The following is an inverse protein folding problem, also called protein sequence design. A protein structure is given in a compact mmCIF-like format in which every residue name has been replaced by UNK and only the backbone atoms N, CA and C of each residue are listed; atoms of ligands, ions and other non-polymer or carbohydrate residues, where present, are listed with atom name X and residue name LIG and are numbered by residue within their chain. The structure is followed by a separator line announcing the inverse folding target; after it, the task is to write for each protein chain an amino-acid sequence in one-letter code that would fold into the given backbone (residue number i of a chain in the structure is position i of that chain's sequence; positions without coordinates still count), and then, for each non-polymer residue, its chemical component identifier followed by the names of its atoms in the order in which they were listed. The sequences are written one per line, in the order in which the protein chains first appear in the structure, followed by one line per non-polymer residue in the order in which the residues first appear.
data_IF_690641546834
#
_entry.id   IF_690641546834
#
_cell.length_a   1.000
_cell.length_b   1.000
_cell.length_c   1.000
_cell.angle_alpha   90.00
_cell.angle_beta   90.00
_cell.angle_gamma   90.00
#
_symmetry.space_group_name_H-M   'P 1'
#
loop_
_entity.id
_entity.type
_entity.pdbx_description
1 polymer ?
#
# COMPACT_ATOMS: atom_id res chain seq x y z
N UNK A 1 52.89 27.55 -3.21
CA UNK A 1 51.90 26.36 -3.24
C UNK A 1 51.15 25.61 -2.27
N UNK A 2 49.87 26.37 -1.95
CA UNK A 2 49.20 26.17 -1.24
C UNK A 2 47.84 24.76 -1.92
N UNK A 3 48.04 23.56 -1.75
CA UNK A 3 47.02 22.53 -1.64
C UNK A 3 45.91 22.48 -0.99
N UNK A 4 45.00 23.66 -0.98
CA UNK A 4 43.23 23.23 -0.96
C UNK A 4 42.86 21.53 -0.70
N UNK A 5 42.96 21.10 0.54
CA UNK A 5 42.21 20.19 0.82
C UNK A 5 40.79 19.98 0.46
N UNK A 6 39.83 20.01 -0.29
CA UNK A 6 38.17 19.75 -0.36
C UNK A 6 38.17 18.44 0.40
N UNK A 7 37.53 18.75 1.67
CA UNK A 7 37.22 17.71 2.63
C UNK A 7 35.81 17.99 1.95
N UNK A 8 34.98 16.49 1.39
CA UNK A 8 33.76 16.51 1.25
C UNK A 8 33.54 15.87 2.71
N UNK A 9 32.52 16.75 2.85
CA UNK A 9 31.75 16.58 4.28
C UNK A 9 30.54 15.56 4.04
N UNK A 10 30.98 14.44 3.72
CA UNK A 10 29.67 13.30 3.89
C UNK A 10 28.91 13.89 4.90
N UNK A 11 27.95 14.80 4.43
CA UNK A 11 26.77 14.56 5.43
C UNK A 11 26.33 13.32 5.67
N UNK A 12 26.54 12.55 7.30
CA UNK A 12 26.24 11.77 7.75
C UNK A 12 24.31 12.12 7.98
N UNK A 13 23.51 11.17 7.04
CA UNK A 13 22.24 11.29 7.28
C UNK A 13 22.10 10.40 8.45
N UNK A 14 21.87 10.91 9.10
CA UNK A 14 21.69 10.65 10.64
C UNK A 14 20.49 9.63 10.36
N UNK A 15 20.61 8.67 11.02
CA UNK A 15 19.56 7.48 10.75
C UNK A 15 18.57 7.83 11.30
N UNK A 16 17.18 7.46 10.86
CA UNK A 16 16.38 8.13 11.51
C UNK A 16 15.94 7.33 12.72
N UNK A 17 15.56 7.88 13.95
CA UNK A 17 15.72 6.94 15.08
C UNK A 17 13.98 6.19 14.58
N UNK A 18 14.00 4.82 14.12
CA UNK A 18 13.14 4.05 13.76
C UNK A 18 12.56 4.11 15.23
N UNK A 19 11.15 4.54 15.06
CA UNK A 19 10.00 4.47 16.60
C UNK A 19 10.60 3.50 17.37
N UNK A 20 11.08 3.98 18.18
CA UNK A 20 11.50 2.83 19.56
C UNK A 20 10.05 3.11 20.38
N UNK A 21 9.43 3.50 20.12
CA UNK A 21 7.86 4.00 21.14
C UNK A 21 6.93 3.83 20.48
N UNK A 22 5.82 3.34 19.37
CA UNK A 22 4.85 2.84 18.91
C UNK A 22 4.90 1.41 19.48
N UNK A 23 3.88 1.03 20.49
CA UNK A 23 4.17 0.16 21.06
C UNK A 23 2.98 -0.83 19.84
N UNK A 24 2.69 -0.64 18.91
CA UNK A 24 1.49 -1.14 18.02
C UNK A 24 2.03 -0.85 16.87
N UNK A 25 2.45 -1.94 15.79
CA UNK A 25 2.16 -1.63 14.32
C UNK A 25 1.43 -1.06 13.61
N UNK A 26 1.79 -0.03 12.58
CA UNK A 26 0.79 0.80 11.81
C UNK A 26 -0.24 -0.77 11.08
N UNK A 27 -1.29 -0.58 10.72
CA UNK A 27 -1.99 -0.92 10.51
C UNK A 27 -2.30 -0.64 8.38
N UNK A 28 -2.08 -1.68 7.78
CA UNK A 28 -1.66 -1.23 6.43
C UNK A 28 -3.08 -2.16 5.61
N UNK A 29 -3.76 -1.50 4.87
CA UNK A 29 -5.12 -2.28 4.81
C UNK A 29 -5.16 -2.81 3.43
N UNK A 30 -3.81 -3.68 3.15
CA UNK A 30 -3.66 -4.46 1.53
C UNK A 30 -4.75 -4.76 0.45
N UNK A 31 -4.55 -3.66 -0.23
CA UNK A 31 -5.71 -3.55 -1.59
C UNK A 31 -7.05 -2.73 -0.90
N UNK A 32 -6.47 -2.25 0.17
CA UNK A 32 -8.20 -2.15 1.06
C UNK A 32 -8.90 -3.13 1.52
N UNK A 33 -9.17 -4.24 1.18
CA UNK A 33 -9.47 -5.38 2.18
C UNK A 33 -9.84 -6.43 0.77
N UNK A 34 -9.53 -7.31 1.02
CA UNK A 34 -9.36 -8.41 0.39
C UNK A 34 -10.59 -9.82 0.30
N UNK A 35 -10.70 -9.54 2.01
CA UNK A 35 -11.82 -10.11 2.48
C UNK A 35 -13.37 -9.87 2.49
N UNK A 36 -13.46 -8.63 2.67
CA UNK A 36 -14.71 -7.89 2.63
C UNK A 36 -15.46 -7.62 1.49
N UNK A 37 -14.69 -7.38 1.15
CA UNK A 37 -15.32 -6.17 -0.58
C UNK A 37 -14.10 -6.62 -1.63
N UNK A 38 -14.68 -6.45 -3.31
CA UNK A 38 -13.60 -6.71 -4.49
C UNK A 38 -12.07 -6.01 -3.75
N UNK A 39 -11.23 -6.63 -3.88
CA UNK A 39 -10.08 -5.79 -4.13
C UNK A 39 -9.53 -4.76 -4.57
N UNK A 40 -9.15 -3.34 -4.33
CA UNK A 40 -8.80 -2.23 -5.04
C UNK A 40 -10.19 -1.53 -5.68
N UNK A 41 -10.92 -1.61 -5.25
CA UNK A 41 -12.11 -1.03 -5.51
C UNK A 41 -13.01 0.31 -4.67
N UNK A 42 -13.70 0.87 -5.07
CA UNK A 42 -13.85 1.91 -3.86
C UNK A 42 -14.64 1.40 -2.82
N UNK A 43 -15.42 0.15 -3.07
CA UNK A 43 -16.17 -0.74 -1.44
C UNK A 43 -14.55 -0.98 -0.64
N UNK A 44 -13.76 -1.33 -1.24
CA UNK A 44 -12.71 -2.00 -0.36
C UNK A 44 -11.88 -0.87 0.43
N UNK A 45 -11.54 0.49 -0.22
CA UNK A 45 -10.88 1.23 0.10
C UNK A 45 -11.77 2.30 1.13
N UNK A 46 -12.92 2.65 1.14
CA UNK A 46 -14.00 3.20 1.58
C UNK A 46 -14.47 2.55 3.13
N UNK A 47 -14.83 1.37 3.44
CA UNK A 47 -13.89 0.14 4.17
C UNK A 47 -13.49 0.47 5.05
N UNK A 48 -11.62 0.17 4.49
CA UNK A 48 -10.82 0.46 5.09
C UNK A 48 -10.42 1.32 5.66
N UNK A 49 -10.83 2.98 5.60
CA UNK A 49 -10.75 3.76 5.93
C UNK A 49 -11.21 3.99 7.09
N UNK A 50 -12.97 3.71 6.61
CA UNK A 50 -13.73 3.94 7.96
C UNK A 50 -13.36 3.13 8.96
N UNK A 51 -13.12 1.26 8.98
CA UNK A 51 -12.83 0.41 9.61
C UNK A 51 -11.20 1.22 10.79
N UNK A 52 -10.51 2.06 9.90
CA UNK A 52 -9.28 2.50 10.92
C UNK A 52 -7.98 2.44 10.52
N UNK A 53 -8.00 1.67 9.23
CA UNK A 53 -6.82 1.30 8.65
C UNK A 53 -5.74 3.06 8.79
N UNK A 54 -4.04 2.98 8.70
CA UNK A 54 -3.29 3.71 9.26
C UNK A 54 -2.88 4.32 7.63
N UNK A 55 -2.89 3.47 6.75
CA UNK A 55 -2.87 3.66 5.41
C UNK A 55 -3.41 2.51 4.50
N UNK A 56 -4.09 3.34 3.42
CA UNK A 56 -4.33 2.69 2.19
C UNK A 56 -3.74 1.66 1.43
N UNK A 57 -3.18 0.47 1.07
CA UNK A 57 -1.78 0.12 0.16
C UNK A 57 -3.05 -0.04 -1.43
N UNK A 58 -1.95 0.42 -2.37
CA UNK A 58 -2.84 -0.54 -3.43
C UNK A 58 -1.39 -0.42 -4.57
N UNK A 59 -1.93 -1.16 -5.27
CA UNK A 59 -0.84 -1.16 -6.48
C UNK A 59 -1.15 -0.63 -8.06
N UNK A 60 -0.09 0.08 -8.13
CA UNK A 60 0.06 0.95 -9.29
C UNK A 60 0.21 0.89 -11.01
N UNK A 61 -0.34 0.65 -11.76
CA UNK A 61 -0.21 0.57 -13.17
C UNK A 61 -0.35 1.80 -13.99
N UNK A 62 -0.45 1.46 -15.24
CA UNK A 62 -0.68 2.58 -16.20
C UNK A 62 -1.58 1.88 -17.31
N UNK A 63 -2.58 3.17 -17.77
CA UNK A 63 -3.19 2.91 -18.57
C UNK A 63 -2.22 3.25 -20.26
N UNK A 64 -3.06 3.06 -21.60
CA UNK A 64 -2.10 3.21 -22.78
C UNK A 64 -2.30 4.75 -22.73
N UNK A 65 -3.03 5.24 -22.29
CA UNK A 65 -3.49 6.80 -22.39
C UNK A 65 -2.87 7.73 -20.41
N UNK A 66 -2.39 6.79 -20.15
CA UNK A 66 -1.00 7.11 -19.12
C UNK A 66 -1.64 7.78 -17.49
N UNK A 67 -2.81 6.69 -17.67
CA UNK A 67 -3.30 7.52 -15.97
C UNK A 67 -3.04 6.22 -15.29
N UNK A 68 -2.56 6.67 -14.17
CA UNK A 68 -2.31 5.70 -12.58
C UNK A 68 -3.55 4.79 -12.54
N UNK A 69 -3.70 3.73 -12.52
CA UNK A 69 -4.92 2.69 -11.69
C UNK A 69 -4.40 2.30 -10.72
N UNK A 70 -5.20 1.82 -9.80
CA UNK A 70 -4.86 0.69 -8.57
C UNK A 70 -5.40 -0.58 -9.05
N UNK A 71 -4.48 -1.35 -9.47
CA UNK A 71 -5.04 -2.46 -9.88
C UNK A 71 -3.48 -3.53 -9.73
N UNK A 72 -3.53 -5.16 -9.33
CA UNK A 72 -2.87 -5.86 -8.28
C UNK A 72 -2.44 -6.49 -9.89
N UNK A 73 -3.08 -7.47 -10.50
CA UNK A 73 -2.65 -8.22 -11.84
C UNK A 73 -2.29 -6.97 -13.21
N UNK A 74 -1.53 -7.41 -13.68
CA UNK A 74 -1.50 -6.92 -15.03
C UNK A 74 -2.39 -7.48 -16.40
N UNK A 75 -2.67 -8.54 -15.72
CA UNK A 75 -4.01 -8.76 -16.68
C UNK A 75 -5.19 -8.73 -16.08
N UNK A 76 -6.70 -8.53 -16.66
CA UNK A 76 -8.00 -8.02 -16.14
C UNK A 76 -8.35 -9.29 -16.00
N UNK A 77 -8.12 -10.54 -16.33
CA UNK A 77 -8.76 -11.38 -16.21
C UNK A 77 -9.70 -12.15 -15.06
N UNK A 78 -8.89 -12.01 -14.12
CA UNK A 78 -8.87 -12.34 -12.64
C UNK A 78 -10.25 -11.36 -11.60
N UNK A 79 -10.01 -10.09 -11.91
CA UNK A 79 -10.79 -9.70 -11.18
C UNK A 79 -11.66 -8.03 -11.94
N UNK A 80 -11.92 -8.61 -13.60
CA UNK A 80 -13.03 -8.40 -14.52
C UNK A 80 -13.74 -9.45 -15.10
N UNK A 81 -15.11 -8.11 -15.92
CA UNK A 81 -15.39 -9.22 -16.91
C UNK A 81 -14.92 -9.04 -18.11
N UNK A 82 -13.34 -8.63 -18.51
CA UNK A 82 -13.00 -8.40 -19.35
C UNK A 82 -12.91 -9.47 -20.68
N UNK A 83 -13.27 -11.06 -20.48
CA UNK A 83 -13.62 -11.80 -21.37
C UNK A 83 -15.16 -11.49 -22.27
N UNK A 84 -16.06 -10.67 -21.50
CA UNK A 84 -17.18 -10.54 -22.12
C UNK A 84 -17.50 -9.21 -22.61
N UNK A 85 -16.55 -8.57 -22.38
CA UNK A 85 -16.43 -6.98 -22.71
C UNK A 85 -15.45 -6.91 -23.94
N UNK A 86 -14.43 -7.92 -23.61
CA UNK A 86 -13.36 -6.88 -25.12
C UNK A 86 -12.65 -8.66 -25.32
N UNK A 87 -13.62 -9.77 -25.41
CA UNK A 87 -13.31 -11.41 -25.98
C UNK A 87 -12.11 -11.44 -26.83
N UNK A 88 -11.40 -10.78 -27.59
CA UNK A 88 -10.35 -10.71 -28.51
C UNK A 88 -9.30 -10.11 -27.90
N UNK A 89 -9.22 -9.23 -26.57
CA UNK A 89 -8.17 -8.56 -26.17
C UNK A 89 -8.58 -9.13 -24.48
N UNK A 90 -8.89 -10.19 -24.34
CA UNK A 90 -8.75 -10.43 -22.43
C UNK A 90 -7.69 -10.95 -22.19
N UNK A 91 -6.55 -11.27 -22.86
CA UNK A 91 -4.86 -11.64 -22.34
C UNK A 91 -4.20 -10.49 -22.50
N UNK A 92 -5.11 -9.10 -23.18
CA UNK A 92 -3.72 -8.13 -23.46
C UNK A 92 -3.74 -7.41 -21.43
N UNK A 93 -2.94 -7.19 -21.38
CA UNK A 93 -2.21 -6.18 -20.20
C UNK A 93 -3.17 -4.65 -19.98
N UNK A 94 -3.55 -4.50 -18.54
CA UNK A 94 -4.10 -3.24 -18.11
C UNK A 94 -3.30 -2.11 -19.43
N UNK A 95 -2.57 -1.82 -19.90
CA UNK A 95 -1.52 -0.90 -20.43
C UNK A 95 -1.78 -0.80 -21.93
N UNK A 96 -2.64 -1.75 -22.35
CA UNK A 96 -3.02 -1.79 -23.87
C UNK A 96 -4.61 -1.07 -24.05
N UNK A 97 -4.76 -0.71 -22.91
CA UNK A 97 -6.31 -0.24 -22.74
C UNK A 97 -6.51 1.32 -22.37
N UNK A 98 -6.88 2.08 -22.51
CA UNK A 98 -7.48 3.70 -22.08
C UNK A 98 -8.28 3.65 -21.03
N UNK A 99 -7.89 4.40 -20.03
CA UNK A 99 -8.97 4.76 -19.00
C UNK A 99 -10.08 4.24 -19.33
N UNK A 100 -11.03 4.87 -20.13
CA UNK A 100 -12.47 4.60 -20.42
C UNK A 100 -12.86 3.74 -21.23
N UNK A 101 -11.73 2.58 -21.55
CA UNK A 101 -12.55 1.75 -22.26
C UNK A 101 -12.60 0.50 -20.92
N UNK A 102 -11.33 1.04 -19.62
CA UNK A 102 -11.57 0.28 -19.25
C UNK A 102 -12.43 0.63 -17.58
N UNK A 103 -13.36 1.70 -17.50
CA UNK A 103 -14.39 2.17 -17.15
C UNK A 103 -15.96 1.12 -17.67
N UNK A 104 -15.55 0.23 -18.35
CA UNK A 104 -16.86 -0.35 -19.46
C UNK A 104 -16.59 -1.47 -18.19
N UNK A 105 -15.66 -1.89 -17.70
CA UNK A 105 -15.58 -3.12 -17.24
C UNK A 105 -16.25 -3.30 -15.21
N UNK A 106 -16.62 -4.00 -15.23
CA UNK A 106 -16.88 -4.89 -14.14
C UNK A 106 -16.22 -5.24 -13.16
N UNK A 107 -15.43 -4.25 -12.18
CA UNK A 107 -14.43 -5.00 -11.42
C UNK A 107 -14.91 -5.61 -9.95
N UNK A 108 -16.40 -5.99 -9.77
CA UNK A 108 -16.72 -6.30 -8.67
C UNK A 108 -17.81 -7.42 -8.64
N UNK A 109 -17.86 -7.79 -9.60
CA UNK A 109 -18.65 -9.13 -9.66
C UNK A 109 -17.81 -10.75 -9.65
N UNK A 110 -16.85 -10.51 -9.67
CA UNK A 110 -16.02 -11.86 -9.60
C UNK A 110 -15.84 -12.63 -8.08
N UNK A 111 -16.04 -11.09 -7.43
CA UNK A 111 -15.74 -11.16 -5.64
C UNK A 111 -16.69 -12.14 -5.35
N UNK A 112 -18.56 -11.72 -5.68
CA UNK A 112 -19.41 -12.17 -5.35
C UNK A 112 -19.52 -13.74 -5.89
N UNK A 113 -18.96 -14.19 -7.22
CA UNK A 113 -18.69 -15.60 -7.42
C UNK A 113 -17.91 -16.46 -6.80
N UNK A 114 -16.63 -15.63 -6.57
CA UNK A 114 -15.42 -16.39 -5.63
C UNK A 114 -15.80 -17.00 -4.41
N UNK A 115 -16.73 -15.52 -3.23
CA UNK A 115 -17.10 -15.77 -1.81
C UNK A 115 -18.53 -15.18 -1.95
N UNK A 116 -19.30 -16.04 -2.27
CA UNK A 116 -20.98 -15.85 -1.87
C UNK A 116 -21.72 -15.78 -0.82
N UNK A 117 -20.88 -16.51 0.47
CA UNK A 117 -20.81 -16.18 1.53
C UNK A 117 -20.80 -14.28 2.30
N UNK A 118 -20.43 -13.56 1.49
CA UNK A 118 -19.84 -11.86 1.50
C UNK A 118 -20.46 -11.75 0.45
N UNK A 119 -21.28 -11.87 -0.37
CA UNK A 119 -21.30 -11.52 -1.51
C UNK A 119 -22.30 -10.40 -1.32
N UNK A 120 -22.15 -9.25 -2.17
CA UNK A 120 -23.09 -7.87 -2.36
C UNK A 120 -23.44 -7.99 -3.27
N UNK A 121 -25.38 -7.33 -3.71
CA UNK A 121 -25.67 -6.65 -4.98
C UNK A 121 -25.00 -5.82 -5.66
N UNK A 122 -24.85 -4.90 -4.36
CA UNK A 122 -23.91 -3.34 -4.59
C UNK A 122 -22.08 -3.52 -5.38
N UNK A 123 -21.27 -5.07 -4.83
CA UNK A 123 -20.49 -4.61 -5.37
C UNK A 123 -20.11 -5.61 -7.26
N UNK A 124 -21.47 -5.61 -7.76
CA UNK A 124 -21.53 -5.45 -9.08
C UNK A 124 -21.06 -4.38 -10.15
N UNK A 125 -20.71 -4.24 -10.86
CA UNK A 125 -20.28 -2.48 -11.60
C UNK A 125 -19.53 -1.76 -10.85
N UNK A 126 -18.78 -2.25 -9.97
CA UNK A 126 -17.57 -1.75 -9.51
C UNK A 126 -16.30 -1.35 -10.10
N UNK A 127 -16.16 -0.29 -10.76
CA UNK A 127 -14.67 0.62 -11.10
C UNK A 127 -13.47 -0.15 -11.26
N UNK A 128 -12.32 -0.39 -11.88
CA UNK A 128 -10.93 -0.30 -11.56
C UNK A 128 -10.75 1.19 -10.96
N UNK A 129 -10.36 1.47 -10.28
CA UNK A 129 -9.85 2.80 -9.41
C UNK A 129 -8.61 3.51 -10.28
N UNK A 130 -8.33 5.18 -10.70
CA UNK A 130 -7.41 5.77 -10.29
C UNK A 130 -6.68 6.05 -9.28
N UNK A 131 -5.39 6.36 -9.33
CA UNK A 131 -4.91 6.94 -8.24
C UNK A 131 -5.14 8.75 -7.43
N UNK A 132 -5.96 9.43 -8.77
CA UNK A 132 -6.77 10.24 -7.96
C UNK A 132 -7.98 9.70 -7.35
N UNK A 133 -9.06 8.76 -7.66
CA UNK A 133 -9.87 8.05 -6.87
C UNK A 133 -9.49 7.49 -5.05
N UNK A 134 -8.40 6.92 -5.08
CA UNK A 134 -7.62 6.54 -3.83
C UNK A 134 -7.50 7.99 -2.81
N UNK A 135 -6.67 8.78 -3.92
CA UNK A 135 -6.42 9.97 -2.84
C UNK A 135 -7.89 10.51 -2.21
N UNK A 136 -8.93 11.15 -3.09
CA UNK A 136 -9.75 11.38 -2.84
C UNK A 136 -10.52 10.78 -1.30
N UNK A 137 -11.01 9.34 -2.12
CA UNK A 137 -11.51 8.37 -0.96
C UNK A 137 -10.80 8.63 0.79
N UNK A 138 -9.25 8.43 0.30
CA UNK A 138 -8.57 8.83 1.86
C UNK A 138 -8.83 10.09 2.23
N UNK A 139 -9.39 11.20 1.68
CA UNK A 139 -10.02 12.41 1.97
C UNK A 139 -11.06 12.66 2.36
N UNK A 140 -11.62 11.76 2.37
CA UNK A 140 -13.06 11.60 2.87
C UNK A 140 -13.92 11.42 1.73
N UNK A 141 -13.86 11.60 0.42
CA UNK A 141 -14.99 11.47 -0.76
C UNK A 141 -15.48 10.35 -0.96
N UNK A 142 -16.19 10.27 -2.07
CA UNK A 142 -16.56 9.42 -2.93
C UNK A 142 -17.24 9.67 -4.48
N UNK A 143 -16.83 8.52 -5.11
CA UNK A 143 -16.99 9.17 -6.60
C UNK A 143 -18.50 9.18 -6.70
N UNK A 144 -18.96 10.44 -7.42
CA UNK A 144 -19.78 11.03 -7.84
C UNK A 144 -20.72 10.28 -9.26
N UNK A 145 -21.89 10.00 -8.93
CA UNK A 145 -22.29 9.30 -9.51
C UNK A 145 -23.78 9.48 -10.14
N UNK A 146 -24.09 9.13 -11.19
CA UNK A 146 -25.29 9.97 -12.27
C UNK A 146 -26.55 9.06 -11.54
N UNK A 147 -27.67 8.81 -12.06
CA UNK A 147 -28.77 8.33 -12.22
C UNK A 147 -29.02 6.94 -12.09
N UNK A 148 -28.08 6.67 -13.43
CA UNK A 148 -27.42 5.66 -14.02
C UNK A 148 -26.41 4.70 -13.23
N UNK A 149 -26.47 5.27 -12.18
CA UNK A 149 -25.02 4.74 -10.86
C UNK A 149 -23.31 4.64 -11.72
N UNK A 150 -23.34 5.75 -12.83
CA UNK A 150 -22.18 5.24 -13.32
C UNK A 150 -21.29 6.58 -12.94
N UNK A 151 -19.98 7.09 -12.90
CA UNK A 151 -19.70 7.55 -12.27
C UNK A 151 -19.72 9.31 -13.31
N UNK A 152 -19.93 10.34 -12.65
CA UNK A 152 -20.27 11.50 -13.35
C UNK A 152 -18.02 12.04 -13.88
N UNK A 153 -18.12 12.37 -15.56
CA UNK A 153 -17.26 12.49 -15.68
C UNK A 153 -17.71 14.42 -16.43
N UNK A 154 -16.72 15.08 -15.95
CA UNK A 154 -16.74 16.88 -16.02
C UNK A 154 -16.66 17.04 -17.81
N UNK A 155 -17.48 17.97 -18.22
CA UNK A 155 -17.14 18.50 -19.63
C UNK A 155 -15.63 18.95 -20.41
N UNK A 156 -14.97 19.00 -19.16
CA UNK A 156 -13.22 19.14 -19.13
C UNK A 156 -11.96 17.85 -18.73
N UNK A 157 -12.95 16.73 -19.37
CA UNK A 157 -12.80 14.87 -18.45
C UNK A 157 -12.33 14.97 -17.40
N UNK A 158 -12.26 15.62 -16.17
CA UNK A 158 -11.92 15.33 -14.57
C UNK A 158 -13.14 14.54 -14.59
N UNK A 159 -12.78 14.02 -13.24
CA UNK A 159 -13.37 13.36 -12.66
C UNK A 159 -14.12 14.06 -11.23
N UNK A 160 -15.68 13.52 -11.19
CA UNK A 160 -16.36 14.44 -10.03
C UNK A 160 -16.42 13.31 -8.75
N UNK A 161 -16.44 14.08 -7.99
CA UNK A 161 -15.98 13.66 -6.14
C UNK A 161 -17.31 14.31 -6.23
N UNK A 162 -17.65 13.77 -4.73
CA UNK A 162 -18.36 14.44 -3.37
C UNK A 162 -18.05 13.98 -2.29
N UNK A 163 -18.30 14.88 -0.96
CA UNK A 163 -18.30 14.17 0.54
C UNK A 163 -18.98 12.87 0.45
N UNK A 164 -18.34 12.12 1.45
CA UNK A 164 -18.78 10.84 1.70
C UNK A 164 -19.65 10.86 2.95
N UNK A 165 -20.97 10.56 2.77
CA UNK A 165 -21.83 11.37 4.04
C UNK A 165 -21.50 10.42 4.82
N UNK A 166 -21.03 9.06 4.86
CA UNK A 166 -20.54 7.83 5.77
C UNK A 166 -19.33 8.27 5.95
N UNK A 167 -18.47 9.19 5.33
CA UNK A 167 -16.83 9.49 6.51
C UNK A 167 -16.78 9.79 7.35
N UNK A 168 -16.34 8.84 8.66
CA UNK A 168 -16.21 8.97 9.88
C UNK A 168 -15.09 9.79 10.40
N UNK A 169 -14.59 10.48 9.49
CA UNK A 169 -13.19 11.44 9.66
C UNK A 169 -12.12 11.00 9.74
N UNK A 170 -11.72 9.44 9.65
CA UNK A 170 -10.46 8.65 9.55
C UNK A 170 -9.64 9.27 8.30
N UNK A 171 -8.22 9.11 8.33
CA UNK A 171 -7.36 9.74 7.31
C UNK A 171 -6.06 9.26 7.01
N UNK A 172 -6.52 8.15 6.33
CA UNK A 172 -5.19 7.26 6.43
C UNK A 172 -3.91 8.11 5.39
N UNK A 173 -2.68 7.51 5.54
CA UNK A 173 -2.49 7.74 4.27
C UNK A 173 -2.35 6.67 3.02
N UNK A 174 -1.24 6.80 2.48
CA UNK A 174 -0.99 5.43 0.91
C UNK A 174 -0.53 5.33 1.06
N UNK A 175 0.12 3.80 0.72
CA UNK A 175 1.19 3.03 0.75
C UNK A 175 1.12 2.08 -1.14
N UNK A 176 2.09 3.15 -1.40
CA UNK A 176 1.70 2.57 -2.91
C UNK A 176 2.83 1.74 -3.76
N UNK A 177 2.39 0.57 -4.11
CA UNK A 177 3.44 -0.63 -5.21
C UNK A 177 3.51 0.29 -6.47
N UNK A 178 4.68 0.39 -7.02
CA UNK A 178 4.62 0.25 -8.30
C UNK A 178 5.19 -0.61 -8.70
N UNK A 179 3.66 -1.30 -9.28
CA UNK A 179 3.36 -3.13 -10.03
C UNK A 179 4.22 -3.12 -11.34
N UNK A 180 5.37 -4.55 -11.24
CA UNK A 180 5.76 -4.76 -12.93
C UNK A 180 6.10 -3.06 -13.57
N UNK A 181 7.10 -2.50 -12.88
CA UNK A 181 7.20 -1.07 -13.69
C UNK A 181 8.06 -1.35 -15.02
N UNK A 182 8.85 -2.69 -15.41
CA UNK A 182 9.36 -3.40 -16.59
C UNK A 182 7.90 -2.93 -17.34
N UNK A 183 6.91 -3.42 -17.56
CA UNK A 183 5.45 -3.66 -18.24
C UNK A 183 5.18 -2.31 -18.59
N UNK A 184 5.70 -0.93 -17.46
CA UNK A 184 4.95 0.43 -17.07
C UNK A 184 5.74 1.48 -17.43
N UNK A 185 6.76 1.08 -18.47
CA UNK A 185 7.78 1.94 -18.47
C UNK A 185 7.21 3.62 -18.37
N UNK A 186 7.87 4.73 -18.05
CA UNK A 186 7.78 5.99 -17.11
C UNK A 186 6.80 6.01 -16.47
N UNK A 187 6.35 5.16 -15.33
CA UNK A 187 5.38 5.15 -14.56
C UNK A 187 5.57 5.92 -13.50
N UNK A 188 6.90 5.89 -13.02
CA UNK A 188 7.77 6.68 -12.12
C UNK A 188 7.42 8.34 -11.94
N UNK A 189 7.71 8.87 -13.57
CA UNK A 189 7.79 10.19 -13.41
C UNK A 189 5.90 10.60 -13.80
N UNK A 190 5.47 9.64 -14.35
CA UNK A 190 3.64 10.35 -14.68
C UNK A 190 2.86 10.13 -12.61
N UNK A 191 3.87 9.34 -11.91
CA UNK A 191 3.41 9.19 -10.52
C UNK A 191 3.63 10.66 -9.99
N UNK A 192 4.94 11.17 -9.97
CA UNK A 192 5.57 12.20 -9.58
C UNK A 192 5.20 13.51 -9.94
N UNK A 193 4.56 13.71 -11.49
CA UNK A 193 3.58 14.48 -11.94
C UNK A 193 2.03 14.15 -11.42
N UNK A 194 1.60 13.44 -11.52
CA UNK A 194 0.40 13.10 -10.64
C UNK A 194 0.00 13.27 -9.47
N UNK A 195 1.08 12.78 -8.65
CA UNK A 195 0.84 13.29 -6.87
C UNK A 195 1.18 14.87 -6.69
N UNK A 196 2.17 15.41 -7.56
CA UNK A 196 2.30 16.80 -7.61
C UNK A 196 0.77 17.41 -7.68
N UNK A 197 0.07 16.82 -8.93
CA UNK A 197 -1.19 17.74 -9.24
C UNK A 197 -2.28 17.89 -8.64
N UNK A 198 -2.20 16.05 -7.59
CA UNK A 198 -3.15 16.03 -6.40
C UNK A 198 -2.38 16.74 -5.24
N UNK A 199 -1.45 16.94 -4.87
CA UNK A 199 -1.04 18.39 -3.98
C UNK A 199 -1.00 17.13 -2.41
N UNK A 200 -0.86 15.79 -2.83
CA UNK A 200 -1.26 14.65 -2.11
C UNK A 200 0.21 14.95 -0.95
N UNK A 201 1.50 15.10 -1.95
CA UNK A 201 2.98 14.84 -1.84
C UNK A 201 3.30 15.87 -2.29
N UNK A 202 4.35 17.09 -1.91
CA UNK A 202 4.73 17.85 -2.47
C UNK A 202 6.13 18.05 -2.05
N UNK A 203 7.17 17.32 -2.59
CA UNK A 203 8.61 17.48 -2.59
C UNK A 203 9.01 19.38 -2.28
N UNK A 204 9.19 19.52 -1.33
CA UNK A 204 9.38 20.94 -1.31
C UNK A 204 11.20 20.88 -1.12
N UNK A 205 11.80 21.99 -1.30
CA UNK A 205 13.37 22.27 -1.24
C UNK A 205 13.28 21.92 -0.06
N UNK A 206 12.62 22.29 0.96
CA UNK A 206 13.08 22.38 2.40
C UNK A 206 13.08 20.97 2.84
N UNK A 207 14.25 20.44 3.91
CA UNK A 207 14.62 19.25 4.27
C UNK A 207 13.75 18.66 5.13
N UNK A 208 12.68 17.77 5.15
CA UNK A 208 11.83 16.96 6.26
C UNK A 208 12.06 17.25 7.51
N UNK A 209 11.28 17.89 8.05
CA UNK A 209 11.67 17.99 9.59
C UNK A 209 11.73 15.95 9.96
N UNK A 210 12.63 15.13 10.29
CA UNK A 210 12.71 14.13 9.73
C UNK A 210 11.94 13.73 11.30
N UNK A 211 12.45 14.54 12.43
CA UNK A 211 11.91 14.00 13.73
C UNK A 211 10.21 14.17 13.94
N UNK A 212 9.83 14.49 12.62
CA UNK A 212 8.32 14.88 12.78
C UNK A 212 7.74 13.75 11.98
N UNK A 213 8.44 13.46 11.02
CA UNK A 213 7.99 12.32 9.96
C UNK A 213 7.32 11.43 10.23
N UNK A 214 7.29 10.62 11.49
CA UNK A 214 6.49 9.47 12.25
C UNK A 214 6.03 9.89 13.52
N UNK A 215 4.53 9.41 13.26
CA UNK A 215 3.84 9.19 14.22
C UNK A 215 3.13 8.04 14.65
N UNK A 216 3.25 7.38 15.55
CA UNK A 216 2.28 5.99 15.02
C UNK A 216 2.24 5.19 14.38
N UNK A 217 3.48 4.85 13.66
CA UNK A 217 3.70 4.56 12.41
C UNK A 217 3.17 5.12 11.07
N UNK A 218 2.60 6.23 11.53
CA UNK A 218 2.38 7.05 10.41
C UNK A 218 3.31 7.89 9.61
N UNK A 219 3.72 8.13 8.80
CA UNK A 219 4.77 9.16 8.06
C UNK A 219 4.05 9.95 7.65
N UNK A 220 4.20 11.69 7.91
CA UNK A 220 4.37 12.70 7.37
C UNK A 220 5.03 12.84 6.29
N UNK A 221 4.58 12.98 5.30
CA UNK A 221 5.60 12.94 3.73
C UNK A 221 5.36 14.87 3.53
N UNK A 222 6.48 15.50 3.50
CA UNK A 222 6.37 17.08 3.13
C UNK A 222 6.15 18.20 3.84
N UNK A 223 5.47 19.63 3.60
CA UNK A 223 5.00 20.20 4.01
C UNK A 223 3.47 19.99 4.25
N UNK A 224 2.95 19.18 3.93
CA UNK A 224 1.49 18.91 3.02
C UNK A 224 1.01 17.81 4.53
N UNK A 225 -0.11 17.44 5.21
CA UNK A 225 -0.42 16.79 5.88
C UNK A 225 -1.00 15.09 5.20
N UNK A 226 -0.29 15.53 4.01
CA UNK A 226 -0.23 14.10 2.95
C UNK A 226 0.45 13.25 3.69
N UNK A 227 0.72 11.56 4.07
CA UNK A 227 1.35 10.75 4.03
C UNK A 227 1.32 9.46 3.51
N UNK A 228 2.67 9.10 2.79
CA UNK A 228 2.49 8.46 1.54
C UNK A 228 4.24 7.62 1.85
N UNK A 229 4.18 6.40 1.62
CA UNK A 229 4.95 5.56 1.89
C UNK A 229 5.02 4.54 0.09
N UNK A 230 6.20 4.83 -0.61
CA UNK A 230 5.97 4.00 -1.90
C UNK A 230 6.98 2.92 -1.55
N UNK A 231 6.51 1.90 -2.44
CA UNK A 231 7.45 0.18 -2.47
C UNK A 231 7.45 -0.33 -3.84
N UNK A 232 8.57 -1.33 -3.77
CA UNK A 232 8.61 -1.75 -5.39
C UNK A 232 9.45 -3.05 -4.69
N UNK A 233 9.11 -4.45 -5.60
CA UNK A 233 10.22 -5.56 -6.02
C UNK A 233 11.40 -5.19 -6.57
N UNK A 234 11.24 -3.87 -7.71
CA UNK A 234 12.37 -4.01 -8.80
C UNK A 234 13.45 -2.79 -8.01
N UNK A 235 14.20 -3.43 -8.46
CA UNK A 235 15.49 -2.58 -7.63
C UNK A 235 15.99 -1.37 -8.52
N UNK A 236 15.19 -1.66 -9.99
CA UNK A 236 15.55 -0.33 -10.85
C UNK A 236 14.44 0.84 -10.63
N UNK A 237 13.40 0.29 -10.88
CA UNK A 237 12.61 1.10 -10.16
C UNK A 237 12.56 1.98 -8.60
N UNK A 238 12.99 1.00 -7.81
CA UNK A 238 13.33 1.77 -6.36
C UNK A 238 14.88 2.79 -6.33
N UNK A 239 16.00 2.33 -7.54
CA UNK A 239 16.65 3.79 -7.43
C UNK A 239 16.42 4.66 -8.51
N UNK A 240 15.08 4.46 -9.39
CA UNK A 240 14.47 5.78 -9.92
C UNK A 240 13.89 6.57 -8.75
N UNK A 241 12.99 5.83 -8.18
CA UNK A 241 12.81 6.39 -6.89
C UNK A 241 13.33 7.51 -5.88
N UNK A 242 14.18 6.75 -5.53
CA UNK A 242 15.51 7.12 -4.51
C UNK A 242 16.19 8.14 -5.40
N UNK A 243 16.01 8.36 -6.89
CA UNK A 243 16.81 9.59 -7.62
C UNK A 243 15.70 10.79 -7.42
N UNK A 244 14.64 10.60 -7.94
CA UNK A 244 13.89 11.41 -8.16
C UNK A 244 13.38 11.82 -6.35
N UNK A 245 13.28 11.17 -5.60
CA UNK A 245 12.74 11.61 -3.92
C UNK A 245 13.66 11.66 -3.11
N UNK A 246 14.79 11.60 -3.27
CA UNK A 246 15.85 11.47 -2.22
C UNK A 246 16.15 11.44 -1.13
N UNK A 247 14.79 10.44 -0.64
CA UNK A 247 14.45 9.85 1.16
C UNK A 247 13.52 10.88 1.76
N UNK A 248 12.98 12.15 0.57
CA UNK A 248 11.72 13.22 1.21
C UNK A 248 10.43 11.86 0.98
N UNK A 249 10.43 11.13 0.55
CA UNK A 249 9.16 9.95 0.49
C UNK A 249 10.06 9.01 0.91
N UNK A 250 9.07 8.67 2.04
CA UNK A 250 9.97 7.18 2.71
C UNK A 250 9.51 5.98 1.80
N UNK A 251 10.17 5.09 1.57
CA UNK A 251 10.13 4.05 0.67
C UNK A 251 10.31 2.51 0.81
N UNK A 252 10.26 1.60 0.68
CA UNK A 252 9.93 -0.07 1.32
C UNK A 252 9.93 -0.58 0.14
N UNK A 253 11.88 -1.36 0.11
CA UNK A 253 12.35 -2.92 -0.70
C UNK A 253 11.42 -3.96 -0.51
N UNK A 254 10.46 -4.20 -1.18
CA UNK A 254 9.75 -5.41 -1.24
C UNK A 254 10.72 -6.93 -1.52
N UNK A 255 10.38 -8.03 -0.53
CA UNK A 255 11.39 -8.99 -0.64
C UNK A 255 10.59 -10.40 -0.33
N UNK A 256 10.89 -10.84 -1.18
CA UNK A 256 9.97 -12.13 -1.30
C UNK A 256 11.33 -13.10 -0.51
N UNK A 257 10.81 -13.71 -0.10
CA UNK A 257 11.41 -14.80 1.57
C UNK A 257 10.54 -16.06 1.48
N UNK A 258 11.38 -17.09 0.63
CA UNK A 258 10.87 -18.37 0.14
C UNK A 258 11.64 -19.38 1.81
N UNK A 259 10.26 -20.17 2.00
CA UNK A 259 10.60 -21.31 3.21
C UNK A 259 12.23 -21.84 3.04
N UNK A 260 12.82 -21.75 3.77
CA UNK A 260 14.26 -22.14 4.24
C UNK A 260 15.25 -21.06 3.83
N UNK A 261 14.61 -20.26 3.54
CA UNK A 261 15.24 -18.51 3.22
C UNK A 261 15.74 -18.10 4.19
N UNK A 262 15.20 -18.08 5.60
CA UNK A 262 15.26 -17.46 6.58
C UNK A 262 15.82 -18.52 7.67
N UNK A 263 16.75 -18.57 8.32
CA UNK A 263 17.52 -19.50 9.27
C UNK A 263 17.41 -18.75 10.56
N UNK A 264 17.45 -19.34 12.03
CA UNK A 264 17.74 -18.88 13.31
C UNK A 264 19.67 -18.49 13.15
N UNK A 265 19.59 -17.57 14.24
CA UNK A 265 20.70 -17.03 14.54
C UNK A 265 21.73 -16.10 13.21
N UNK A 266 21.25 -16.76 11.92
CA UNK A 266 22.42 -15.66 11.13
C UNK A 266 21.12 -15.14 10.24
N UNK A 267 21.60 -14.27 9.65
CA UNK A 267 20.94 -13.48 8.44
C UNK A 267 21.43 -14.19 7.16
N UNK A 268 20.80 -14.37 6.22
CA UNK A 268 20.77 -15.45 4.93
C UNK A 268 21.27 -14.38 4.62
N UNK A 269 21.98 -15.06 3.29
CA UNK A 269 22.53 -13.68 1.95
C UNK A 269 21.19 -13.08 1.37
N UNK A 270 20.04 -13.71 1.32
CA UNK A 270 18.88 -12.76 0.88
C UNK A 270 18.84 -11.48 1.72
N UNK A 271 18.52 -11.57 3.00
CA UNK A 271 18.53 -10.73 3.70
C UNK A 271 19.50 -9.88 3.74
N UNK A 272 21.14 -9.87 3.87
CA UNK A 272 22.26 -9.43 3.42
C UNK A 272 22.01 -8.59 2.21
N UNK A 273 22.27 -9.22 1.27
CA UNK A 273 21.87 -8.48 -0.11
C UNK A 273 21.22 -7.41 -0.09
N UNK A 274 19.91 -7.77 0.67
CA UNK A 274 18.25 -6.48 0.08
C UNK A 274 18.72 -5.52 1.15
N UNK A 275 18.93 -6.03 2.29
CA UNK A 275 19.09 -4.76 3.07
C UNK A 275 20.45 -3.74 2.96
N UNK A 276 21.68 -4.18 2.38
CA UNK A 276 22.47 -3.40 2.30
C UNK A 276 22.00 -2.81 1.12
N UNK A 277 21.74 -3.09 -0.21
CA UNK A 277 20.91 -2.53 -1.58
C UNK A 277 19.74 -1.25 -0.76
N UNK A 278 18.96 -1.54 -0.08
CA UNK A 278 17.51 -1.07 0.68
C UNK A 278 18.74 0.29 1.45
N UNK A 279 19.64 0.20 2.26
CA UNK A 279 20.90 1.25 2.92
C UNK A 279 21.24 2.27 1.63
N UNK A 280 21.79 1.61 0.81
CA UNK A 280 22.55 2.02 -0.46
C UNK A 280 21.47 3.11 -1.06
N UNK A 281 20.02 2.87 -1.51
CA UNK A 281 19.26 3.73 -1.99
C UNK A 281 18.05 4.03 -1.04
N UNK A 282 18.68 4.88 0.42
CA UNK A 282 17.98 5.45 1.08
C UNK A 282 16.37 5.08 1.99
N UNK A 283 16.61 3.21 1.45
CA UNK A 283 14.87 2.80 2.28
C UNK A 283 14.90 2.83 3.73
N UNK A 284 13.64 3.08 3.93
CA UNK A 284 13.18 3.14 5.14
C UNK A 284 12.97 2.01 6.11
N UNK A 285 12.12 1.09 5.05
CA UNK A 285 11.43 -0.16 5.51
C UNK A 285 11.89 -1.19 4.51
N UNK A 286 12.07 -2.64 5.22
CA UNK A 286 12.08 -4.08 4.33
C UNK A 286 10.19 -4.34 4.61
N UNK A 287 9.76 -4.90 3.60
CA UNK A 287 8.37 -5.86 3.48
C UNK A 287 8.85 -7.24 3.07
N UNK A 288 8.82 -7.96 3.88
CA UNK A 288 8.70 -9.46 3.92
C UNK A 288 7.29 -10.02 3.84
N UNK A 289 7.46 -10.93 2.84
CA UNK A 289 6.49 -11.96 3.00
C UNK A 289 6.63 -12.81 4.27
N UNK A 290 5.44 -12.73 5.25
CA UNK A 290 5.12 -13.53 6.64
C UNK A 290 5.38 -15.03 5.92
N UNK A 291 6.06 -15.66 6.61
CA UNK A 291 6.66 -17.02 6.76
C UNK A 291 5.89 -17.88 7.04
N UNK A 292 4.47 -18.09 6.89
CA UNK A 292 3.53 -18.91 6.70
C UNK A 292 4.10 -20.49 7.22
N UNK A 293 5.23 -20.54 6.05
CA UNK A 293 5.69 -21.46 6.32
C UNK A 293 6.64 -22.07 7.64
N UNK A 294 6.91 -21.32 7.62
CA UNK A 294 7.65 -21.37 9.33
C UNK A 294 7.14 -22.40 10.32
N UNK A 295 5.96 -22.08 10.28
CA UNK A 295 5.20 -23.06 11.15
C UNK A 295 4.79 -24.63 10.68
N UNK A 296 5.06 -24.52 9.41
CA UNK A 296 5.21 -26.01 8.92
C UNK A 296 6.30 -26.64 9.02
N UNK A 297 7.71 -26.00 8.73
CA UNK A 297 8.63 -26.51 9.31
C UNK A 297 9.72 -26.83 10.31
N UNK A 298 8.63 -25.89 11.30
CA UNK A 298 9.11 -25.51 12.48
C UNK A 298 8.32 -25.83 13.63
N UNK A 299 8.67 -26.24 15.36
CA UNK A 299 8.00 -25.98 16.12
C UNK A 299 7.80 -24.63 16.41
N UNK A 300 6.73 -24.42 17.36
CA UNK A 300 5.79 -22.89 17.00
C UNK A 300 7.21 -22.02 17.72
N UNK A 301 7.88 -22.76 18.76
CA UNK A 301 9.29 -21.82 19.72
C UNK A 301 9.99 -21.52 18.67
N UNK A 302 10.70 -22.67 17.79
CA UNK A 302 11.60 -22.31 16.80
C UNK A 302 10.98 -21.12 15.79
N UNK A 303 10.03 -21.56 15.24
CA UNK A 303 9.25 -20.22 14.37
C UNK A 303 9.50 -18.90 14.93
N UNK A 304 8.93 -18.70 16.27
CA UNK A 304 9.11 -17.48 16.62
C UNK A 304 10.08 -17.41 16.91
N UNK A 305 11.49 -17.39 17.02
CA UNK A 305 12.77 -17.25 17.38
C UNK A 305 13.25 -16.90 16.20
N UNK A 306 12.54 -17.59 15.38
CA UNK A 306 13.22 -16.97 13.66
C UNK A 306 12.80 -15.79 13.42
N UNK A 307 11.41 -15.39 13.47
CA UNK A 307 10.91 -14.25 13.41
C UNK A 307 11.74 -12.96 14.01
N UNK A 308 11.62 -13.27 15.12
CA UNK A 308 12.11 -12.59 16.38
C UNK A 308 14.05 -12.03 15.38
N UNK A 309 14.55 -13.07 15.92
CA UNK A 309 15.74 -13.09 15.01
C UNK A 309 16.39 -11.98 13.98
N UNK A 310 14.97 -12.62 12.55
CA UNK A 310 14.77 -12.03 11.74
C UNK A 310 14.46 -10.19 11.82
N UNK A 311 13.56 -9.80 12.34
CA UNK A 311 13.28 -8.68 12.99
C UNK A 311 14.01 -7.63 13.52
N UNK A 312 15.05 -8.48 14.90
CA UNK A 312 16.13 -8.07 15.47
C UNK A 312 16.96 -7.48 14.74
N UNK A 313 17.39 -8.39 13.44
CA UNK A 313 18.43 -8.32 12.50
C UNK A 313 17.94 -7.09 11.63
N UNK A 314 17.06 -6.70 11.08
CA UNK A 314 16.65 -6.16 10.10
C UNK A 314 16.51 -4.36 10.68
N UNK A 315 16.32 -4.61 12.19
CA UNK A 315 16.16 -3.36 12.92
C UNK A 315 17.24 -2.83 13.30
N UNK A 316 18.63 -3.83 13.56
CA UNK A 316 19.98 -4.09 13.67
C UNK A 316 20.58 -2.69 12.55
N UNK A 317 20.16 -2.94 11.19
CA UNK A 317 20.19 -2.42 10.00
C UNK A 317 20.01 -0.87 9.64
N UNK A 318 18.91 -0.47 10.84
CA UNK A 318 18.47 0.78 10.49
C UNK A 318 16.84 0.81 9.82
N UNK A 319 16.81 -0.30 9.19
CA UNK A 319 15.37 0.09 8.81
C UNK A 319 14.14 -1.01 9.47
N UNK A 320 12.99 -0.13 8.92
CA UNK A 320 11.72 -0.90 9.78
C UNK A 320 11.61 -2.05 8.80
N UNK A 321 10.48 -2.89 9.76
CA UNK A 321 10.10 -4.21 9.21
C UNK A 321 8.37 -3.78 8.80
N UNK A 322 7.95 -4.06 7.53
CA UNK A 322 6.69 -4.12 7.09
C UNK A 322 6.04 -5.68 6.43
N UNK A 323 6.09 -6.01 7.05
CA UNK A 323 5.82 -7.91 6.58
C UNK A 323 4.34 -8.00 6.29
N UNK A 324 3.80 -8.61 5.10
CA UNK A 324 2.49 -8.82 3.82
C UNK A 324 2.83 -9.97 4.02
N UNK A 325 1.57 -10.82 3.76
CA UNK A 325 0.42 -10.22 4.42
C UNK A 325 -0.46 -11.21 5.52
N UNK A 326 -1.61 -10.31 6.44
CA UNK A 326 -2.13 -11.06 7.01
C UNK A 326 -3.42 -11.19 7.20
N UNK A 327 -3.72 -12.82 7.29
CA UNK A 327 -5.54 -12.65 6.96
C UNK A 327 -5.82 -13.34 8.98
N UNK A 328 -5.09 -13.98 9.76
CA UNK A 328 -5.52 -14.03 10.73
C UNK A 328 -4.52 -13.44 12.31
N UNK A 329 -5.70 -13.18 13.46
CA UNK A 329 -5.73 -13.09 14.43
C UNK A 329 -4.13 -13.76 14.91
N UNK A 330 -4.13 -14.86 15.04
CA UNK A 330 -2.61 -15.55 15.17
C UNK A 330 -1.83 -15.06 14.66
N UNK A 331 -1.47 -14.82 12.72
CA UNK A 331 -0.73 -13.81 12.48
C UNK A 331 0.10 -12.71 13.22
N UNK A 332 -1.11 -11.92 13.08
CA UNK A 332 -1.27 -10.56 13.93
C UNK A 332 -0.28 -10.44 15.36
N UNK A 333 -0.52 -11.51 16.19
CA UNK A 333 -0.48 -11.47 17.61
C UNK A 333 1.50 -11.89 17.30
N UNK A 334 1.34 -12.87 16.26
CA UNK A 334 2.84 -13.63 16.28
C UNK A 334 3.77 -11.88 16.00
N UNK A 335 3.37 -11.36 15.36
CA UNK A 335 4.38 -10.41 14.84
C UNK A 335 3.98 -8.76 15.48
N UNK A 336 3.14 -8.54 16.38
CA UNK A 336 2.52 -7.40 17.13
C UNK A 336 3.95 -6.69 17.60
N UNK A 337 5.12 -7.21 18.36
CA UNK A 337 6.10 -6.64 19.11
C UNK A 337 7.08 -7.00 18.41
N UNK A 338 6.99 -6.94 16.35
CA UNK A 338 8.61 -7.40 15.59
C UNK A 338 8.07 -6.39 14.66
N UNK A 339 6.74 -6.45 14.50
CA UNK A 339 6.86 -5.50 13.02
C UNK A 339 6.38 -3.60 13.31
N UNK A 340 6.93 -3.18 12.49
CA UNK A 340 6.44 -1.87 12.53
C UNK A 340 5.36 -1.60 11.76
N UNK A 341 5.12 -2.16 11.20
CA UNK A 341 4.18 -1.96 10.29
C UNK A 341 3.41 -3.63 9.44
N UNK A 342 2.13 -3.83 9.43
CA UNK A 342 1.62 -5.28 9.24
C UNK A 342 0.44 -4.83 7.54
N UNK A 343 0.67 -5.13 6.36
CA UNK A 343 -0.03 -5.70 5.23
C UNK A 343 -1.11 -6.41 6.02
N UNK A 344 -2.00 -6.24 5.60
CA UNK A 344 -3.63 -7.20 6.24
C UNK A 344 -4.70 -7.29 5.26
N UNK A 345 -5.05 -8.09 5.21
CA UNK A 345 -6.28 -8.53 4.49
C UNK A 345 -7.60 -8.13 5.27
N UNK A 346 -7.28 -8.02 6.64
CA UNK A 346 -8.30 -8.09 7.76
C UNK A 346 -8.72 -6.98 8.69
N UNK A 347 -8.52 -5.61 7.96
CA UNK A 347 -8.05 -4.26 8.57
C UNK A 347 -9.37 -4.43 10.25
N UNK A 348 -9.89 -5.45 10.26
CA UNK A 348 -10.96 -5.54 11.29
C UNK A 348 -10.30 -6.24 12.23
N UNK A 349 -9.67 -7.22 11.61
CA UNK A 349 -8.44 -7.96 12.63
C UNK A 349 -7.60 -7.46 13.41
N UNK A 350 -6.93 -6.64 12.40
CA UNK A 350 -6.17 -6.06 13.20
C UNK A 350 -6.19 -5.02 13.98
N UNK A 351 -7.67 -4.36 13.86
CA UNK A 351 -7.59 -3.24 14.52
C UNK A 351 -8.17 -4.16 15.99
N UNK A 352 -8.56 -5.17 16.20
CA UNK A 352 -8.93 -6.00 17.58
C UNK A 352 -8.23 -6.56 18.48
N UNK A 353 -6.95 -6.67 17.93
CA UNK A 353 -5.42 -7.39 18.32
C UNK A 353 -4.85 -5.84 18.48
N UNK A 354 -4.76 -4.92 17.64
CA UNK A 354 -3.85 -3.59 18.13
C UNK A 354 -5.01 -2.45 18.81
N UNK A 355 -6.00 -2.89 19.25
CA UNK A 355 -7.02 -1.82 20.23
C UNK A 355 -6.25 -0.99 20.76
N UNK A 356 -6.64 0.37 20.79
CA UNK A 356 -5.86 1.32 21.71
C UNK A 356 -7.14 2.31 21.89
N UNK A 357 -7.20 2.89 23.15
CA UNK A 357 -8.06 4.33 23.36
C UNK A 357 -7.86 5.23 21.73
N UNK A 358 -6.82 5.41 21.53
CA UNK A 358 -6.50 6.89 19.96
C UNK A 358 -6.92 6.09 19.21
N UNK A 359 -7.04 4.80 18.86
CA UNK A 359 -7.97 3.97 17.52
C UNK A 359 -9.30 4.22 17.87
N UNK A 360 -9.92 4.84 19.03
CA UNK A 360 -11.55 4.87 18.79
C UNK A 360 -11.73 3.20 19.15
N UNK A 361 -13.23 3.14 18.43
CA UNK A 361 -14.28 1.94 18.57
C UNK A 361 -13.73 0.92 17.57
N UNK A 362 -13.69 0.36 17.96
CA UNK A 362 -14.15 -1.29 16.77
C UNK A 362 -15.36 -1.27 16.12
N UNK A 363 -15.50 -1.13 14.97
CA UNK A 363 -16.90 -1.04 14.25
C UNK A 363 -17.16 -2.83 13.63
N UNK A 364 -18.59 -2.67 13.37
CA UNK A 364 -18.92 -4.08 12.93
C UNK A 364 -18.71 -4.29 11.71
N UNK A 365 -17.92 -5.08 10.88
CA UNK A 365 -17.05 -5.53 9.84
C UNK A 365 -18.65 -5.37 8.81
N UNK A 366 -19.01 -6.28 8.89
CA UNK A 366 -20.70 -6.20 7.95
C UNK A 366 -21.11 -5.17 7.81
N UNK A 367 -21.85 -4.95 8.79
CA UNK A 367 -22.76 -3.49 9.29
C UNK A 367 -22.43 -2.32 8.43
N UNK A 368 -20.49 -2.01 8.94
CA UNK A 368 -19.99 -0.53 7.82
C UNK A 368 -20.10 -1.24 6.24
N UNK A 369 -20.38 -2.46 6.03
CA UNK A 369 -20.14 -1.98 4.05
C UNK A 369 -21.77 -1.64 4.25
N UNK A 370 -23.19 -1.77 4.90
CA UNK A 370 -24.61 -1.32 4.69
C UNK A 370 -24.06 -0.27 5.30
N UNK A 371 -23.58 0.33 6.35
CA UNK A 371 -23.65 1.87 6.44
C UNK A 371 -22.91 2.93 5.28
N UNK A 372 -22.37 1.93 4.14
CA UNK A 372 -21.32 2.65 3.33
C UNK A 372 -22.20 2.44 2.07
N UNK A 373 -23.40 2.08 2.12
CA UNK A 373 -24.13 1.84 1.09
C UNK A 373 -24.33 0.27 -0.24
N UNK A 374 -23.13 -0.53 0.60
CA UNK A 374 -23.05 -1.81 -0.26
C UNK A 374 -24.16 -2.91 0.46
N UNK A 375 -24.90 -3.46 -0.07
CA UNK A 375 -26.10 -4.37 0.11
C UNK A 375 -25.66 -5.69 -0.51
#
# INVERSE_FOLDING_TARGET
LSTSLLLLQQAAFGQIPLLQNTSLPAIIAHRGTTYWAPEETEAAYRWARNMGADYLEADLQLTKDGVLLTLHDDQLTRTTNIAQIYPLRQSQPANHFTYLELLKLDAGSWFNHKYPERARKSFSQLEILTLEDLVKIAQGYRIKRGIDHKRLINPDHSFAYVKDEADNGNRPGLYLEFKKPELNPGIEKQFAKEIKRLGWNIVSNQVPNRQQASLNGKVKVGYNNGKLILQTFSRQSFIKLDHMFQGHIPTTLLVNAYPGQLKLHQPTLLLRNNAAFAKAYHAHFLGLNIMDPLDKLYQPKTAQKIRQDVADWVHKQGLGLHPYSFDTTKQLKEWQELADGVFTNRTDLARKVYATPKRGPILDAKKLLDDLGYY
#
